data_IF_949063114336
#
_entry.id   IF_949063114336
#
_cell.length_a   1.000
_cell.length_b   1.000
_cell.length_c   1.000
_cell.angle_alpha   90.00
_cell.angle_beta   90.00
_cell.angle_gamma   90.00
#
_symmetry.space_group_name_H-M   'P 1'
#
loop_
_entity.id
_entity.type
_entity.pdbx_description
1 polymer ?
#
# COMPACT_ATOMS: atom_id res chain seq x y z
N UNK A 1 -24.25 -7.94 2.59
CA UNK A 1 -22.72 -8.26 2.10
C UNK A 1 -21.96 -7.91 1.17
N UNK A 2 -21.33 -7.38 1.17
CA UNK A 2 -20.38 -6.28 0.48
C UNK A 2 -19.79 -7.13 -0.66
N UNK A 3 -19.76 -7.12 -1.77
CA UNK A 3 -19.45 -7.63 -2.58
C UNK A 3 -17.90 -7.38 -3.44
N UNK A 4 -16.65 -8.25 -3.80
CA UNK A 4 -15.73 -7.56 -4.52
C UNK A 4 -15.89 -6.89 -5.30
N UNK A 5 -17.42 -6.65 -6.17
CA UNK A 5 -17.32 -5.93 -7.12
C UNK A 5 -17.44 -4.13 -6.47
N UNK A 6 -18.00 -4.04 -5.34
CA UNK A 6 -18.17 -2.86 -4.93
C UNK A 6 -16.85 -2.30 -4.46
N UNK A 7 -15.57 -3.30 -3.97
CA UNK A 7 -14.25 -2.83 -3.76
C UNK A 7 -13.75 -2.26 -5.09
N UNK A 8 -13.81 -3.08 -6.20
CA UNK A 8 -13.21 -2.91 -7.36
C UNK A 8 -14.15 -1.66 -7.82
N UNK A 9 -15.08 -1.29 -7.72
CA UNK A 9 -15.73 0.05 -7.95
C UNK A 9 -15.15 1.20 -7.03
N UNK A 10 -14.98 1.23 -6.05
CA UNK A 10 -14.60 2.38 -5.16
C UNK A 10 -12.76 2.25 -5.44
N UNK A 11 -12.11 0.57 -5.67
CA UNK A 11 -10.60 1.37 -5.87
C UNK A 11 -10.42 0.22 -7.13
N UNK A 12 -10.33 0.62 -8.38
CA UNK A 12 -10.45 -0.28 -9.50
C UNK A 12 -8.74 -1.03 -9.31
N UNK A 13 -8.86 -2.34 -9.82
CA UNK A 13 -7.79 -3.01 -9.83
C UNK A 13 -6.49 -3.04 -10.88
N UNK A 14 -4.87 -2.93 -10.81
CA UNK A 14 -4.59 -3.59 -11.74
C UNK A 14 -4.71 -4.11 -13.16
N UNK A 15 -4.29 -3.37 -14.13
CA UNK A 15 -4.64 -3.89 -15.80
C UNK A 15 -4.18 -5.36 -15.46
N UNK A 16 -2.88 -5.31 -14.83
CA UNK A 16 -1.63 -6.22 -15.07
C UNK A 16 -1.33 -6.35 -13.18
N UNK A 17 -2.57 -7.31 -12.21
CA UNK A 17 -1.81 -7.92 -10.98
C UNK A 17 -0.42 -8.95 -10.93
N UNK A 18 0.39 -8.31 -9.93
CA UNK A 18 1.84 -8.91 -9.85
C UNK A 18 1.22 -9.92 -8.70
N UNK A 19 1.88 -11.45 -9.06
CA UNK A 19 1.80 -12.49 -8.44
C UNK A 19 0.23 -13.32 -7.94
N UNK A 20 -0.36 -12.43 -8.68
CA UNK A 20 -1.50 -13.04 -8.77
C UNK A 20 -2.62 -13.88 -9.08
N UNK A 21 -1.66 -14.85 -9.40
CA UNK A 21 -1.80 -16.51 -10.06
C UNK A 21 -1.06 -17.97 -9.06
N UNK A 22 -1.45 -18.34 -9.06
CA UNK A 22 -1.16 -19.73 -8.64
C UNK A 22 -2.29 -21.07 -8.34
N UNK A 23 -2.21 -22.38 -7.43
CA UNK A 23 -2.76 -23.10 -7.10
C UNK A 23 -3.33 -23.40 -5.60
N UNK A 24 -4.29 -22.45 -5.27
CA UNK A 24 -4.89 -22.48 -4.53
C UNK A 24 -5.01 -23.33 -3.11
N UNK A 25 -4.86 -24.43 -3.83
CA UNK A 25 -5.27 -26.07 -3.50
C UNK A 25 -3.30 -26.54 -2.73
N UNK A 26 -2.55 -25.52 -3.36
CA UNK A 26 -1.38 -25.85 -2.76
C UNK A 26 -1.05 -25.05 -1.33
N UNK A 27 -1.02 -24.07 -1.85
CA UNK A 27 -2.03 -23.17 -0.75
C UNK A 27 -2.39 -23.56 0.56
N UNK A 28 -3.56 -23.86 0.45
CA UNK A 28 -4.59 -24.78 1.38
C UNK A 28 -4.02 -26.10 2.48
N UNK A 29 -3.10 -26.39 1.22
CA UNK A 29 -2.63 -27.53 1.65
C UNK A 29 -1.67 -27.60 2.52
N UNK A 30 -0.65 -26.56 2.59
CA UNK A 30 0.46 -26.28 3.11
C UNK A 30 0.02 -25.48 4.59
N UNK A 31 -1.30 -24.16 4.82
CA UNK A 31 -1.84 -24.22 5.87
C UNK A 31 -2.24 -24.67 6.36
N UNK A 32 -3.37 -26.59 6.08
CA UNK A 32 -3.81 -27.42 6.03
C UNK A 32 -5.26 -26.75 6.75
N UNK A 33 -5.87 -25.70 5.87
CA UNK A 33 -7.24 -24.99 6.00
C UNK A 33 -7.13 -24.64 4.77
N UNK A 34 -8.79 -24.55 4.32
CA UNK A 34 -9.60 -23.94 3.21
C UNK A 34 -9.46 -22.17 3.47
N UNK A 35 -9.09 -21.19 2.52
CA UNK A 35 -9.27 -19.86 2.47
C UNK A 35 -10.71 -19.09 2.10
N UNK A 36 -10.99 -18.18 2.72
CA UNK A 36 -11.90 -17.37 2.15
C UNK A 36 -12.21 -17.03 0.70
N UNK A 37 -13.31 -17.33 -0.07
CA UNK A 37 -13.21 -17.27 -1.61
C UNK A 37 -13.11 -15.73 -2.17
N UNK A 38 -13.93 -14.69 -1.01
CA UNK A 38 -13.64 -13.38 -1.42
C UNK A 38 -12.49 -13.14 -1.19
N UNK A 39 -11.67 -13.23 -0.38
CA UNK A 39 -10.31 -13.16 -0.37
C UNK A 39 -9.05 -13.88 -1.52
N UNK A 40 -9.05 -15.46 -2.16
CA UNK A 40 -8.92 -15.45 -2.98
C UNK A 40 -9.24 -14.65 -4.35
N UNK A 41 -10.52 -14.24 -4.78
CA UNK A 41 -10.78 -13.16 -5.47
C UNK A 41 -10.03 -11.69 -5.44
N UNK A 42 -9.67 -11.14 -4.26
CA UNK A 42 -9.00 -10.01 -4.05
C UNK A 42 -7.91 -9.90 -4.50
N UNK A 43 -7.06 -11.54 -4.15
CA UNK A 43 -5.42 -11.54 -4.97
C UNK A 43 -5.46 -11.94 -6.39
N UNK A 44 -6.63 -12.19 -6.37
CA UNK A 44 -6.73 -12.81 -8.25
C UNK A 44 -6.94 -11.33 -8.67
N UNK A 45 -7.42 -10.42 -8.64
CA UNK A 45 -8.02 -9.05 -9.04
C UNK A 45 -6.68 -7.92 -8.98
N UNK A 46 -6.38 -7.83 -8.03
CA UNK A 46 -5.56 -7.01 -7.07
C UNK A 46 -3.71 -7.49 -7.49
N UNK A 47 -3.50 -8.64 -6.77
CA UNK A 47 -2.43 -9.24 -6.91
C UNK A 47 -1.62 -8.30 -5.49
N UNK A 48 -0.41 -8.35 -5.61
CA UNK A 48 0.85 -8.12 -5.10
C UNK A 48 1.21 -6.42 -4.85
N UNK A 49 0.56 -6.04 -3.50
CA UNK A 49 0.39 -4.44 -4.05
C UNK A 49 0.13 -3.69 -2.48
N UNK A 50 0.01 -2.79 -2.09
CA UNK A 50 -0.79 -1.98 -1.00
C UNK A 50 -1.64 -1.40 -1.53
N UNK A 51 -3.10 -0.86 -0.47
CA UNK A 51 -4.33 -0.42 -0.71
C UNK A 51 -3.67 1.10 0.50
N UNK A 52 -3.54 2.53 -0.44
CA UNK A 52 -3.59 3.52 0.01
C UNK A 52 -2.23 3.66 1.02
N UNK A 53 -0.69 3.27 0.72
CA UNK A 53 0.19 3.25 1.32
C UNK A 53 0.45 2.75 2.42
N UNK A 54 -0.91 2.07 3.10
CA UNK A 54 -0.84 1.20 4.21
C UNK A 54 -1.03 -0.16 4.44
N UNK A 55 -2.23 -0.72 3.44
CA UNK A 55 -2.65 -2.25 3.95
C UNK A 55 -2.02 -2.84 2.49
N UNK A 56 -1.64 -3.68 3.12
CA UNK A 56 -0.82 -4.93 1.91
C UNK A 56 -1.13 -5.84 2.24
N UNK A 57 -2.16 -6.57 1.10
CA UNK A 57 -3.00 -8.36 1.41
C UNK A 57 -1.50 -9.44 1.13
N UNK A 58 -1.69 -10.28 1.58
CA UNK A 58 -0.46 -11.28 1.76
C UNK A 58 -0.88 -12.12 1.06
N UNK A 59 0.07 -11.80 -0.76
CA UNK A 59 -0.01 -12.98 -1.48
C UNK A 59 0.46 -14.41 -1.60
N UNK A 60 0.27 -15.55 -1.40
CA UNK A 60 0.67 -16.71 -2.05
C UNK A 60 1.62 -17.22 -2.38
N UNK A 61 1.32 -15.90 -4.04
CA UNK A 61 2.39 -16.79 -5.17
C UNK A 61 3.37 -15.68 -5.20
N UNK A 62 3.93 -15.93 -6.30
CA UNK A 62 5.45 -15.30 -6.93
C UNK A 62 6.58 -15.84 -5.85
N UNK A 63 7.16 -14.84 -5.95
CA UNK A 63 8.75 -15.15 -5.20
C UNK A 63 8.89 -14.90 -3.71
N UNK A 64 7.79 -14.47 -3.48
CA UNK A 64 7.32 -14.02 -2.32
C UNK A 64 6.32 -14.00 -1.15
N UNK A 65 6.07 -15.76 -0.97
CA UNK A 65 5.50 -16.31 -0.62
C UNK A 65 4.81 -15.58 0.80
N UNK A 66 4.60 -14.14 0.71
CA UNK A 66 4.08 -13.46 1.91
C UNK A 66 2.95 -14.57 3.32
N UNK A 67 2.03 -14.84 2.26
CA UNK A 67 0.87 -16.03 3.34
C UNK A 67 1.23 -16.48 4.50
N UNK A 68 2.22 -17.55 3.55
CA UNK A 68 2.43 -18.99 4.38
C UNK A 68 4.02 -18.66 5.05
N UNK A 69 4.39 -18.18 4.57
CA UNK A 69 5.73 -17.42 5.51
C UNK A 69 5.59 -16.29 7.02
N UNK A 70 4.46 -16.03 6.83
CA UNK A 70 4.25 -14.48 7.83
C UNK A 70 2.99 -15.34 9.11
N UNK A 71 2.13 -16.38 8.86
CA UNK A 71 1.91 -17.82 9.33
C UNK A 71 2.66 -17.91 10.50
N UNK A 72 3.96 -18.25 9.65
CA UNK A 72 4.71 -19.31 10.15
C UNK A 72 5.07 -18.37 11.37
N UNK A 73 6.29 -17.49 10.43
CA UNK A 73 7.03 -16.35 11.95
C UNK A 73 6.12 -15.69 12.66
N UNK A 74 4.91 -15.23 12.35
CA UNK A 74 4.04 -15.31 13.17
C UNK A 74 3.52 -15.92 14.70
N UNK A 75 3.24 -17.27 14.25
CA UNK A 75 3.58 -18.70 15.23
C UNK A 75 4.79 -18.71 15.84
N UNK A 76 5.89 -18.43 15.36
CA UNK A 76 7.52 -18.44 16.21
C UNK A 76 7.68 -17.09 17.58
N UNK A 77 6.97 -16.12 16.93
CA UNK A 77 6.85 -15.19 17.20
C UNK A 77 6.24 -14.81 18.94
N UNK A 78 4.77 -15.43 18.54
CA UNK A 78 4.10 -15.04 19.85
C UNK A 78 4.05 -16.36 20.57
N UNK A 79 4.19 -17.82 20.23
CA UNK A 79 4.84 -18.50 21.08
C UNK A 79 5.50 -18.11 22.51
N UNK A 80 6.59 -17.69 21.87
CA UNK A 80 7.42 -16.42 23.33
C UNK A 80 6.74 -15.83 24.15
N UNK A 81 5.96 -15.26 23.70
CA UNK A 81 5.24 -14.34 23.87
C UNK A 81 4.32 -14.37 24.69
N UNK A 82 3.13 -15.45 24.48
CA UNK A 82 2.02 -16.08 25.01
C UNK A 82 2.52 -17.17 26.37
N UNK A 83 3.20 -17.80 26.39
CA UNK A 83 4.10 -18.60 27.31
C UNK A 83 4.47 -17.34 28.78
N UNK A 84 4.96 -16.13 28.47
CA UNK A 84 5.33 -15.57 29.15
C UNK A 84 3.71 -14.61 29.56
N UNK A 85 3.12 -14.23 28.85
CA UNK A 85 2.18 -13.10 29.01
C UNK A 85 0.63 -13.68 28.62
N UNK A 86 -0.02 -14.71 29.04
CA UNK A 86 -0.74 -15.32 28.48
C UNK A 86 -2.32 -14.28 28.47
N UNK A 87 -2.38 -13.54 29.71
CA UNK A 87 -3.44 -12.87 29.63
C UNK A 87 -3.50 -11.65 28.85
N UNK A 88 -2.13 -11.34 27.93
CA UNK A 88 -2.51 -10.44 27.19
C UNK A 88 -2.45 -11.04 25.34
N UNK A 89 -3.16 -12.04 25.68
CA UNK A 89 -3.39 -13.10 24.42
C UNK A 89 -4.50 -13.07 24.19
N UNK A 90 -5.71 -12.74 24.14
CA UNK A 90 -7.13 -13.27 23.94
C UNK A 90 -7.71 -14.39 22.73
N UNK A 91 -6.68 -14.39 21.79
CA UNK A 91 -7.02 -15.48 20.92
C UNK A 91 -5.74 -16.07 20.76
N UNK A 92 -6.34 -17.73 20.22
CA UNK A 92 -5.16 -18.20 19.91
C UNK A 92 -4.18 -17.73 18.44
N UNK A 93 -3.24 -18.53 17.84
CA UNK A 93 -2.63 -18.67 16.67
C UNK A 93 -2.85 -19.81 15.61
N UNK A 94 -3.03 -19.32 14.28
CA UNK A 94 -3.03 -21.01 13.32
C UNK A 94 -1.92 -21.57 13.87
N UNK A 95 -2.13 -22.82 14.01
CA UNK A 95 -3.10 -23.50 13.12
C UNK A 95 -3.50 -24.43 14.26
N UNK A 96 -3.86 -23.57 15.82
CA UNK A 96 -4.66 -24.23 17.06
C UNK A 96 -5.78 -23.81 16.37
N UNK A 97 -7.07 -24.33 16.64
CA UNK A 97 -8.36 -24.18 16.08
C UNK A 97 -9.03 -22.85 16.64
N UNK A 98 -9.79 -22.66 15.72
CA UNK A 98 -9.94 -20.91 15.97
C UNK A 98 -8.62 -19.64 15.96
N UNK A 99 -7.53 -19.84 15.61
CA UNK A 99 -6.70 -19.31 15.47
C UNK A 99 -6.73 -18.15 14.80
N UNK A 100 -6.04 -17.01 15.22
CA UNK A 100 -5.71 -16.12 14.23
C UNK A 100 -4.97 -16.40 13.47
N UNK A 101 -5.19 -16.35 11.61
CA UNK A 101 -4.38 -16.35 10.64
C UNK A 101 -4.38 -14.88 10.18
N UNK A 102 -3.01 -14.62 9.93
CA UNK A 102 -2.46 -12.82 9.04
C UNK A 102 -3.00 -12.62 7.73
N UNK A 103 -3.98 -12.09 7.16
CA UNK A 103 -4.29 -11.96 5.60
C UNK A 103 -3.69 -10.75 4.95
N UNK A 104 -3.50 -9.63 5.92
CA UNK A 104 -2.78 -8.52 5.82
C UNK A 104 -2.31 -7.60 6.53
N UNK A 105 -1.17 -7.07 6.35
CA UNK A 105 -0.50 -5.95 7.10
C UNK A 105 -0.32 -4.83 7.13
N UNK A 106 0.49 -3.80 7.72
CA UNK A 106 0.36 -2.52 7.52
C UNK A 106 1.66 -2.24 7.84
N UNK A 107 1.76 -0.97 6.90
CA UNK A 107 3.46 -0.17 7.04
C UNK A 107 3.63 0.00 8.20
N UNK A 108 2.70 -0.02 9.20
CA UNK A 108 2.71 0.66 10.91
C UNK A 108 3.37 -0.62 11.59
N UNK A 109 3.26 -1.52 11.11
CA UNK A 109 3.43 -3.18 11.63
C UNK A 109 2.37 -3.72 12.35
N UNK A 110 1.17 -3.33 12.05
CA UNK A 110 -0.64 -3.66 12.50
C UNK A 110 -0.99 -5.27 11.38
N UNK A 111 -1.38 -6.50 12.33
CA UNK A 111 -1.81 -7.28 11.51
C UNK A 111 -3.31 -7.12 11.27
N UNK A 112 -3.88 -7.28 10.11
CA UNK A 112 -5.01 -7.77 9.74
C UNK A 112 -5.35 -9.41 9.71
N UNK A 113 -5.88 -9.91 10.53
CA UNK A 113 -5.97 -11.54 10.63
C UNK A 113 -7.45 -12.29 10.66
N UNK A 114 -7.80 -13.21 10.17
CA UNK A 114 -9.18 -14.04 10.31
C UNK A 114 -9.05 -14.77 11.65
N UNK A 115 -10.16 -14.97 12.29
CA UNK A 115 -10.45 -15.79 13.15
C UNK A 115 -10.68 -16.81 12.70
N UNK A 116 -10.45 -17.61 12.59
CA UNK A 116 -10.52 -19.25 11.74
C UNK A 116 -11.07 -20.10 12.11
N UNK A 117 -12.77 -19.56 12.77
CA UNK A 117 -13.44 -20.23 13.65
C UNK A 117 -14.56 -20.36 12.56
N UNK A 118 -15.15 -21.95 12.38
CA UNK A 118 -16.21 -22.93 11.78
C UNK A 118 -15.66 -22.36 10.20
N UNK A 119 -16.71 -22.07 8.75
CA UNK A 119 -16.24 -22.22 7.59
C UNK A 119 -15.47 -20.91 6.81
N UNK A 120 -14.57 -21.27 5.79
CA UNK A 120 -13.94 -19.95 5.73
C UNK A 120 -14.46 -18.92 5.56
N UNK A 121 -15.68 -18.69 4.39
CA UNK A 121 -16.45 -17.85 4.39
C UNK A 121 -17.17 -17.20 5.30
N UNK A 122 -17.08 -17.08 6.40
CA UNK A 122 -17.52 -17.30 7.71
C UNK A 122 -16.89 -16.41 8.40
N UNK A 123 -15.45 -16.18 8.16
CA UNK A 123 -14.32 -15.71 9.79
C UNK A 123 -14.75 -14.26 8.97
N UNK A 124 -14.31 -14.22 10.17
CA UNK A 124 -14.28 -12.47 11.26
C UNK A 124 -13.21 -11.93 11.08
N UNK A 125 -12.89 -10.84 11.15
CA UNK A 125 -11.55 -9.95 11.20
C UNK A 125 -11.23 -9.72 12.66
N UNK A 126 -10.16 -9.53 12.81
CA UNK A 126 -9.07 -9.32 13.95
C UNK A 126 -8.21 -8.31 13.37
N UNK A 127 -8.55 -7.02 13.93
CA UNK A 127 -7.11 -5.91 14.01
C UNK A 127 -6.27 -6.07 14.68
N UNK A 128 -5.31 -6.00 14.60
CA UNK A 128 -4.17 -6.05 15.79
C UNK A 128 -3.06 -5.67 15.76
N UNK A 129 -2.69 -4.31 17.08
CA UNK A 129 -1.59 -4.18 16.79
C UNK A 129 -0.35 -4.57 18.06
N UNK A 130 0.29 -5.37 17.29
CA UNK A 130 1.30 -5.83 18.68
C UNK A 130 2.49 -5.29 19.36
N UNK A 131 2.18 -3.99 18.83
CA UNK A 131 3.31 -2.69 19.85
C UNK A 131 2.10 -2.79 21.24
N UNK A 132 0.99 -2.40 21.16
CA UNK A 132 0.50 -2.25 22.30
C UNK A 132 -0.73 -3.39 22.68
N UNK A 133 -0.36 -4.75 22.51
CA UNK A 133 -1.32 -5.48 22.65
C UNK A 133 -2.72 -5.07 22.07
N UNK A 134 -2.87 -4.71 21.36
CA UNK A 134 -4.48 -3.84 21.35
C UNK A 134 -5.00 -4.72 20.53
N UNK A 135 -6.01 -5.81 20.05
CA UNK A 135 -6.90 -6.55 19.48
C UNK A 135 -8.57 -5.81 19.35
N UNK A 136 -9.10 -5.92 18.39
CA UNK A 136 -10.44 -5.18 17.67
C UNK A 136 -11.20 -6.25 16.43
N UNK A 137 -12.20 -6.85 16.88
CA UNK A 137 -13.00 -7.88 15.93
C UNK A 137 -13.72 -7.66 15.26
N UNK A 138 -14.12 -7.69 14.13
CA UNK A 138 -15.08 -7.43 13.11
C UNK A 138 -15.80 -8.65 12.79
N UNK A 139 -16.98 -8.68 13.01
CA UNK A 139 -18.14 -10.04 12.48
C UNK A 139 -18.30 -9.33 11.29
N UNK A 140 -17.52 -9.44 10.17
CA UNK A 140 -17.13 -9.01 8.80
C UNK A 140 -16.13 -10.20 8.20
N UNK A 141 -15.98 -10.14 7.08
CA UNK A 141 -14.91 -10.83 6.30
C UNK A 141 -13.87 -10.20 5.86
N UNK A 142 -12.79 -10.37 5.49
CA UNK A 142 -12.28 -9.45 4.92
C UNK A 142 -12.08 -8.85 3.39
N UNK A 143 -12.19 -9.24 2.54
CA UNK A 143 -13.02 -7.80 1.89
C UNK A 143 -14.19 -6.84 1.92
N UNK A 144 -15.05 -7.64 2.77
CA UNK A 144 -15.91 -6.56 3.14
C UNK A 144 -15.22 -5.56 4.66
N UNK A 145 -14.17 -6.04 5.31
CA UNK A 145 -13.41 -5.23 6.39
C UNK A 145 -12.62 -4.19 5.26
N UNK A 146 -12.29 -4.12 4.29
CA UNK A 146 -11.11 -3.66 3.76
C UNK A 146 -11.50 -2.33 2.85
N UNK A 147 -13.25 -3.06 2.11
CA UNK A 147 -13.83 -1.79 1.40
C UNK A 147 -14.81 -1.26 2.67
N UNK A 148 -15.13 -1.58 3.85
CA UNK A 148 -15.66 -0.65 4.85
C UNK A 148 -14.92 0.71 5.04
N UNK A 149 -13.61 0.43 5.58
CA UNK A 149 -12.72 0.94 5.85
C UNK A 149 -12.72 1.80 5.19
N UNK A 150 -11.96 1.38 3.98
CA UNK A 150 -11.53 2.22 2.36
C UNK A 150 -12.66 3.22 2.40
N UNK A 151 -14.17 3.00 2.65
CA UNK A 151 -15.59 4.08 2.38
C UNK A 151 -15.81 4.90 3.43
N UNK A 152 -14.64 4.40 4.61
CA UNK A 152 -14.79 5.60 6.08
C UNK A 152 -16.58 4.77 6.73
N UNK A 153 -17.28 3.59 6.37
CA UNK A 153 -17.87 2.47 7.07
C UNK A 153 -17.77 2.04 8.60
N UNK A 154 -16.40 1.89 8.19
CA UNK A 154 -15.74 0.62 9.34
C UNK A 154 -14.34 1.31 10.03
N UNK A 155 -14.40 1.96 11.16
CA UNK A 155 -13.70 2.88 11.80
C UNK A 155 -12.62 1.45 13.04
N UNK A 156 -11.83 1.65 12.92
CA UNK A 156 -10.97 0.71 14.21
C UNK A 156 -10.10 2.09 14.54
N UNK A 157 -9.28 1.89 16.45
CA UNK A 157 -8.58 2.79 17.11
C UNK A 157 -7.44 2.50 16.41
N UNK A 158 -6.85 1.30 15.77
CA UNK A 158 -6.05 1.10 14.95
C UNK A 158 -5.44 1.37 13.98
N UNK A 159 -6.33 1.15 13.04
CA UNK A 159 -5.80 2.36 12.15
C UNK A 159 -6.10 3.25 11.31
N UNK A 160 -5.62 4.14 10.58
CA UNK A 160 -6.53 5.71 10.79
C UNK A 160 -7.55 5.88 10.38
N UNK A 161 -8.33 6.56 11.19
CA UNK A 161 -10.07 6.82 10.88
C UNK A 161 -10.41 7.62 9.47
N UNK A 162 -10.21 7.92 8.91
CA UNK A 162 -9.75 8.94 8.14
C UNK A 162 -8.99 8.25 6.47
N UNK A 163 -9.46 7.95 4.98
CA UNK A 163 -8.92 8.29 4.16
C UNK A 163 -9.57 9.50 3.47
N UNK A 164 -8.67 10.33 3.39
CA UNK A 164 -9.22 11.70 3.06
C UNK A 164 -8.94 11.45 1.98
N UNK A 165 -8.97 11.06 0.69
CA UNK A 165 -8.53 11.01 -0.34
C UNK A 165 -9.28 9.69 -0.80
N UNK A 166 -9.70 9.93 -2.46
CA UNK A 166 -10.43 8.91 -3.16
C UNK A 166 -9.35 7.79 -3.33
N UNK A 167 -9.38 6.05 -2.26
CA UNK A 167 -8.69 4.90 -2.20
C UNK A 167 -8.08 4.87 -3.52
N UNK A 168 -6.82 4.04 -3.56
CA UNK A 168 -5.92 3.82 -4.67
C UNK A 168 -5.58 2.27 -3.71
N UNK A 169 -5.09 1.44 -5.40
CA UNK A 169 -4.11 0.36 -4.82
C UNK A 169 -3.00 0.53 -5.68
N UNK A 170 -1.78 0.64 -5.36
CA UNK A 170 -0.61 0.60 -6.25
C UNK A 170 0.21 -0.49 -6.18
N UNK A 171 0.22 -1.49 -7.21
CA UNK A 171 1.02 -2.86 -7.33
C UNK A 171 1.94 -2.64 -7.00
N UNK A 172 2.82 -3.75 -6.46
CA UNK A 172 4.11 -3.54 -5.97
C UNK A 172 4.93 -4.53 -7.67
N UNK A 173 5.59 -3.26 -8.23
CA UNK A 173 6.56 -4.02 -9.75
C UNK A 173 7.91 -3.23 -9.29
N UNK A 174 8.50 -3.70 -10.18
CA UNK A 174 9.93 -2.88 -10.18
C UNK A 174 10.07 -1.53 -10.79
N UNK A 175 10.92 -0.62 -9.67
CA UNK A 175 10.30 0.87 -10.38
C UNK A 175 12.09 1.53 -10.04
N UNK A 176 12.19 2.38 -10.92
CA UNK A 176 13.61 3.37 -10.79
C UNK A 176 12.93 4.26 -9.52
N UNK A 177 14.34 4.96 -9.15
CA UNK A 177 13.40 5.94 -8.21
C UNK A 177 14.50 7.52 -8.62
N UNK A 178 14.35 8.57 -9.36
CA UNK A 178 15.23 9.76 -9.30
C UNK A 178 14.59 10.52 -8.48
N UNK A 179 15.63 11.29 -8.07
CA UNK A 179 15.29 13.10 -7.39
C UNK A 179 15.86 14.12 -8.45
N UNK A 180 15.29 15.10 -8.94
CA UNK A 180 15.31 16.07 -9.46
C UNK A 180 15.65 17.30 -8.56
N UNK A 181 16.66 17.31 -8.52
CA UNK A 181 16.88 18.70 -7.83
C UNK A 181 16.62 20.35 -8.59
N UNK A 182 16.10 20.77 -8.18
CA UNK A 182 15.21 22.50 -8.98
C UNK A 182 15.98 23.50 -8.44
N UNK A 183 16.28 24.51 -9.19
CA UNK A 183 16.96 26.00 -8.68
C UNK A 183 15.46 26.83 -8.66
N UNK A 184 15.75 27.81 -7.36
CA UNK A 184 14.46 28.62 -6.66
C UNK A 184 13.66 29.35 -8.23
N UNK A 185 12.12 28.90 -8.36
CA UNK A 185 10.99 29.35 -9.62
C UNK A 185 10.91 30.37 -8.96
N UNK A 186 10.51 31.20 -10.32
CA UNK A 186 9.56 33.08 -9.96
C UNK A 186 8.49 32.88 -9.63
N UNK A 187 8.03 31.83 -9.91
CA UNK A 187 6.22 31.34 -10.02
C UNK A 187 5.86 30.65 -8.48
N UNK A 188 4.89 30.85 -8.01
CA UNK A 188 4.35 30.25 -6.65
C UNK A 188 4.34 28.93 -6.41
N UNK A 189 4.54 28.12 -6.05
CA UNK A 189 4.46 27.13 -5.54
C UNK A 189 3.12 26.13 -6.56
N UNK A 190 1.99 26.59 -5.88
CA UNK A 190 0.70 25.93 -6.84
C UNK A 190 0.80 26.09 -8.25
N UNK A 191 1.44 27.23 -8.91
CA UNK A 191 1.51 27.42 -10.25
C UNK A 191 2.26 26.12 -10.74
N UNK A 192 3.85 26.10 -9.72
CA UNK A 192 4.71 25.19 -10.60
C UNK A 192 3.86 23.85 -10.20
N UNK A 193 3.33 23.56 -9.24
CA UNK A 193 2.72 22.25 -8.82
C UNK A 193 1.67 22.00 -9.56
N UNK A 194 0.67 23.23 -10.52
CA UNK A 194 0.16 22.57 -11.26
C UNK A 194 0.51 22.35 -12.90
N UNK A 195 1.74 23.39 -13.27
CA UNK A 195 2.45 22.88 -14.70
C UNK A 195 3.02 21.19 -14.93
N UNK A 196 3.50 21.21 -13.43
CA UNK A 196 3.97 19.45 -13.23
C UNK A 196 2.74 18.77 -13.37
N UNK A 197 1.60 19.04 -13.01
CA UNK A 197 0.50 18.13 -13.27
C UNK A 197 -0.17 17.81 -14.28
N UNK A 198 -0.15 19.33 -15.17
CA UNK A 198 -0.50 19.36 -16.28
C UNK A 198 0.09 18.78 -16.90
N UNK A 199 1.77 18.56 -17.14
CA UNK A 199 2.41 18.01 -18.25
C UNK A 199 2.50 16.25 -17.72
N UNK A 200 1.59 15.89 -16.86
CA UNK A 200 1.37 14.42 -16.60
C UNK A 200 0.11 13.56 -16.37
N UNK A 201 -0.47 14.64 -16.87
CA UNK A 201 -2.37 14.47 -16.82
C UNK A 201 -2.84 13.01 -17.67
N UNK A 202 -3.26 12.07 -17.52
CA UNK A 202 -3.96 12.53 -15.87
C UNK A 202 -3.51 12.21 -14.74
N UNK A 203 -3.96 12.78 -13.77
CA UNK A 203 -2.55 12.44 -12.27
C UNK A 203 -4.48 12.62 -11.24
N UNK A 204 -3.91 12.00 -9.93
CA UNK A 204 -4.75 11.49 -8.85
C UNK A 204 -3.96 12.15 -7.46
N UNK A 205 -4.37 12.56 -6.79
CA UNK A 205 -3.41 12.75 -5.07
C UNK A 205 -3.19 11.69 -4.84
N UNK A 206 -2.33 11.77 -3.95
CA UNK A 206 -1.81 10.53 -3.03
C UNK A 206 -1.43 10.91 -1.41
N UNK A 207 -1.09 12.37 -1.03
CA UNK A 207 -1.37 13.06 0.12
C UNK A 207 -0.13 14.65 -0.15
N UNK A 208 -0.54 14.91 0.68
CA UNK A 208 0.41 16.32 0.91
C UNK A 208 0.61 16.75 2.79
N UNK A 209 1.35 17.32 2.52
CA UNK A 209 1.06 18.08 3.76
C UNK A 209 2.15 19.65 3.75
N UNK A 210 1.75 20.62 4.37
CA UNK A 210 2.39 22.20 4.85
C UNK A 210 3.12 22.10 6.13
N UNK A 211 3.95 22.63 6.22
CA UNK A 211 4.78 22.49 7.67
C UNK A 211 4.57 23.90 8.05
N UNK A 212 5.19 24.31 9.13
CA UNK A 212 4.95 25.67 10.21
C UNK A 212 5.60 26.73 9.59
N UNK A 213 6.02 26.71 8.27
CA UNK A 213 7.50 27.79 8.08
C UNK A 213 6.65 27.96 6.32
N UNK A 214 5.53 27.14 5.97
CA UNK A 214 4.89 27.17 4.40
C UNK A 214 5.33 26.59 3.32
N UNK A 215 6.52 25.84 4.02
CA UNK A 215 6.84 24.88 3.02
C UNK A 215 6.00 23.96 2.24
N UNK A 216 5.67 22.96 1.54
CA UNK A 216 5.21 21.99 1.38
C UNK A 216 5.45 20.94 0.58
N UNK A 217 4.87 19.70 0.50
CA UNK A 217 4.97 18.48 -0.19
C UNK A 217 3.97 17.82 -0.65
N UNK A 218 3.62 17.67 -2.12
CA UNK A 218 2.67 17.22 -2.66
C UNK A 218 2.77 16.08 -3.25
N UNK A 219 2.35 14.80 -2.76
CA UNK A 219 2.24 12.83 -3.50
C UNK A 219 1.31 13.08 -4.54
N UNK A 220 1.05 12.72 -5.67
CA UNK A 220 0.44 12.07 -6.90
C UNK A 220 1.28 10.81 -7.49
N UNK A 221 0.26 10.81 -8.08
CA UNK A 221 0.10 9.59 -9.54
C UNK A 221 -0.21 9.96 -10.38
N UNK A 222 0.74 9.99 -11.46
CA UNK A 222 -0.02 10.35 -13.19
C UNK A 222 -0.25 9.12 -13.63
N UNK A 223 -1.68 8.52 -13.56
CA UNK A 223 -2.38 7.51 -13.73
C UNK A 223 -2.07 6.87 -14.64
N UNK A 224 -2.10 7.13 -15.74
CA UNK A 224 -1.86 6.71 -17.22
C UNK A 224 -0.81 5.84 -17.53
N UNK A 225 0.65 6.58 -16.74
CA UNK A 225 2.08 6.37 -16.72
C UNK A 225 2.35 5.23 -15.49
N UNK A 226 1.48 5.17 -14.74
CA UNK A 226 2.25 4.24 -13.94
C UNK A 226 3.21 5.27 -12.73
N UNK A 227 3.62 6.31 -12.70
CA UNK A 227 4.84 7.43 -11.89
C UNK A 227 4.13 7.35 -11.37
N UNK A 228 4.69 7.40 -9.64
CA UNK A 228 4.48 8.17 -8.64
C UNK A 228 5.55 9.02 -8.25
N UNK A 229 5.17 10.34 -7.73
CA UNK A 229 5.56 11.65 -8.27
C UNK A 229 5.59 12.09 -6.29
N UNK A 230 6.15 13.12 -5.74
CA UNK A 230 6.59 13.92 -4.94
C UNK A 230 7.17 15.15 -5.36
N UNK A 231 6.28 16.01 -5.28
CA UNK A 231 6.92 17.69 -5.63
C UNK A 231 7.01 18.06 -4.01
N UNK A 232 7.83 18.77 -3.84
CA UNK A 232 8.50 19.39 -2.49
C UNK A 232 9.55 20.65 -2.11
N UNK A 233 9.11 21.62 -1.57
CA UNK A 233 10.07 22.34 -0.77
C UNK A 233 10.15 22.03 0.57
N UNK A 234 10.15 21.52 1.23
CA UNK A 234 10.05 20.66 2.69
C UNK A 234 11.44 20.40 2.88
N UNK A 235 12.20 19.54 1.93
CA UNK A 235 13.66 19.28 2.42
C UNK A 235 14.31 19.69 1.53
N UNK A 236 13.97 20.01 0.27
CA UNK A 236 14.65 20.53 -1.30
C UNK A 236 13.97 20.73 -1.64
N UNK A 237 14.06 21.84 -2.81
CA UNK A 237 12.84 22.38 -3.96
C UNK A 237 13.16 21.13 -4.76
N UNK A 238 12.77 20.24 -4.61
CA UNK A 238 12.57 18.94 -5.90
C UNK A 238 11.25 18.09 -6.07
N UNK A 239 11.63 17.62 -7.65
CA UNK A 239 11.02 16.26 -7.44
C UNK A 239 11.54 15.17 -7.52
N UNK A 240 10.70 13.90 -6.89
CA UNK A 240 10.95 12.88 -6.73
C UNK A 240 9.92 11.65 -7.42
N UNK A 241 10.06 11.04 -8.50
CA UNK A 241 10.21 10.00 -9.19
C UNK A 241 10.34 8.69 -9.32
N UNK A 242 9.43 7.61 -9.21
CA UNK A 242 9.02 6.81 -9.29
C UNK A 242 8.87 5.99 -10.52
N UNK A 243 9.05 5.12 -11.54
CA UNK A 243 8.98 4.79 -12.56
C UNK A 243 8.97 4.07 -12.76
N UNK A 244 8.41 2.60 -14.23
CA UNK A 244 9.09 1.66 -14.33
C UNK A 244 10.27 1.72 -15.35
N UNK A 245 11.50 1.02 -15.25
CA UNK A 245 12.70 1.00 -16.03
C UNK A 245 12.38 1.39 -17.44
N UNK A 246 11.50 1.17 -18.26
CA UNK A 246 11.47 1.26 -19.65
C UNK A 246 11.05 2.64 -20.19
N UNK A 247 10.53 3.48 -18.62
CA UNK A 247 10.42 4.63 -19.02
C UNK A 247 11.13 6.12 -19.13
N UNK A 248 12.25 5.22 -18.54
CA UNK A 248 13.25 6.50 -18.29
C UNK A 248 13.51 7.50 -18.95
N UNK A 249 14.09 7.23 -20.04
CA UNK A 249 14.00 8.73 -20.98
C UNK A 249 12.88 9.48 -21.41
N UNK A 250 11.46 8.45 -21.34
CA UNK A 250 9.91 9.50 -21.41
C UNK A 250 10.13 10.31 -20.36
N UNK A 251 10.41 9.84 -19.04
CA UNK A 251 10.71 10.74 -17.73
C UNK A 251 11.72 11.76 -17.76
N UNK A 252 12.83 11.63 -17.89
CA UNK A 252 13.42 12.65 -18.28
C UNK A 252 12.98 13.61 -19.07
N UNK A 253 12.58 13.67 -20.55
CA UNK A 253 12.15 14.39 -21.03
C UNK A 253 11.42 15.25 -20.83
N UNK A 254 10.02 14.26 -20.23
CA UNK A 254 8.74 15.13 -19.63
C UNK A 254 8.90 16.24 -18.19
N UNK A 255 10.24 15.35 -17.31
CA UNK A 255 10.32 15.89 -16.02
C UNK A 255 10.85 17.40 -16.25
N UNK A 256 11.98 17.38 -17.61
CA UNK A 256 13.04 18.17 -17.75
C UNK A 256 12.07 19.30 -18.63
N UNK A 257 11.33 19.48 -19.46
CA UNK A 257 10.44 20.07 -19.90
C UNK A 257 9.46 20.69 -19.02
N UNK A 258 8.67 20.04 -18.03
CA UNK A 258 8.07 20.89 -17.12
C UNK A 258 9.05 21.90 -15.83
N UNK A 259 10.25 21.27 -15.61
CA UNK A 259 10.72 22.20 -15.14
C UNK A 259 11.17 23.58 -15.94
N UNK A 260 11.59 23.30 -16.59
CA UNK A 260 11.58 24.44 -17.94
C UNK A 260 10.24 25.60 -17.63
N UNK A 261 9.16 24.84 -18.25
CA UNK A 261 7.78 25.58 -17.67
C UNK A 261 7.81 26.12 -17.03
N UNK A 262 8.33 25.26 -15.59
CA UNK A 262 8.06 26.03 -13.88
C UNK A 262 9.17 27.20 -13.93
N UNK A 263 9.81 27.38 -14.71
CA UNK A 263 10.72 28.25 -14.58
C UNK A 263 12.11 28.35 -14.18
N UNK A 264 12.16 27.12 -13.43
CA UNK A 264 13.09 25.95 -12.95
C UNK A 264 14.51 25.78 -13.36
N UNK A 265 15.73 25.80 -13.29
CA UNK A 265 16.17 24.90 -13.78
C UNK A 265 16.61 23.54 -12.81
N UNK A 266 17.27 22.29 -14.00
CA UNK A 266 17.70 21.35 -13.23
C UNK A 266 18.86 21.49 -12.53
N UNK A 267 19.42 20.95 -11.51
CA UNK A 267 20.38 21.53 -10.73
C UNK A 267 21.53 20.34 -10.57
N UNK A 268 21.00 19.12 -10.43
CA UNK A 268 21.25 17.45 -10.24
C UNK A 268 19.95 16.51 -10.10
N UNK A 269 20.47 15.38 -11.03
CA UNK A 269 19.41 14.31 -10.30
C UNK A 269 20.41 12.80 -10.25
N UNK A 270 19.79 12.45 -9.19
CA UNK A 270 19.96 11.12 -8.38
C UNK A 270 19.46 10.21 -8.11
N UNK A 271 20.38 8.88 -7.99
CA UNK A 271 19.35 8.38 -7.57
C UNK A 271 18.48 8.23 -5.81
N UNK A 272 17.97 6.95 -5.37
CA UNK A 272 17.45 7.14 -3.86
C UNK A 272 18.95 6.72 -3.25
N UNK A 273 20.17 6.62 -3.52
CA UNK A 273 21.19 5.98 -2.70
C UNK A 273 22.43 7.83 -3.25
N UNK A 274 21.82 8.65 -3.94
CA UNK A 274 22.67 10.10 -3.95
C UNK A 274 23.67 9.73 -5.28
N UNK A 275 23.58 8.54 -6.05
CA UNK A 275 24.43 8.61 -7.08
C UNK A 275 24.00 8.87 -8.40
N UNK A 276 24.60 10.07 -9.43
CA UNK A 276 24.47 10.98 -10.64
C UNK A 276 23.83 9.78 -11.05
N UNK A 277 22.51 10.69 -11.85
CA UNK A 277 21.73 9.91 -13.41
C UNK A 277 21.70 10.85 -14.25
N UNK A 278 21.53 10.57 -15.57
CA UNK A 278 20.91 11.65 -16.23
C UNK A 278 21.56 12.91 -16.82
N UNK A 279 22.88 12.66 -16.73
CA UNK A 279 24.18 13.52 -16.77
C UNK A 279 24.30 13.79 -17.92
#
# INVERSE_FOLDING_TARGET
MTTIDELIRLVPPPTEPVDAQGDWREVEAALGLGLPTDFKTLIERYGRGQFVDLITPLTPFGAHDLLIQRAQRLLDRERSFREKHPDECPYPFHPEPGGLLEWAGTDNGDSLCWLTKGEPDGWGVVVWNPRSVAYHAYDVGAVEFLHGWLSGRITTPILPDEVEMSPWFEPFREREHVYIKLSEGESPYLDRLWILRDALAPTADRGGCRDEDGERQDHFAATDLGWSLTYETVYDHQIRVAFPPEDEERVRVTLFDAARRMGCQVLSTTTRLGEPVWT
#
